data_IF_595021868963
#
_entry.id   IF_595021868963
#
_cell.length_a   1.000
_cell.length_b   1.000
_cell.length_c   1.000
_cell.angle_alpha   90.00
_cell.angle_beta   90.00
_cell.angle_gamma   90.00
#
_symmetry.space_group_name_H-M   'P 1'
#
loop_
_entity.id
_entity.type
_entity.pdbx_description
1 polymer ?
#
# COMPACT_ATOMS: atom_id res chain seq x y z
N UNK A 1 -29.43 24.64 -51.72
CA UNK A 1 -30.00 23.37 -50.85
C UNK A 1 -29.34 22.22 -50.21
N UNK A 2 -28.51 22.03 -51.20
CA UNK A 2 -27.87 20.43 -50.87
C UNK A 2 -26.60 20.82 -49.60
N UNK A 3 -26.69 22.39 -49.41
CA UNK A 3 -25.10 22.46 -49.01
C UNK A 3 -25.06 22.93 -47.48
N UNK A 4 -26.31 23.30 -46.76
CA UNK A 4 -27.34 23.39 -45.77
C UNK A 4 -27.51 22.13 -45.20
N UNK A 5 -27.73 21.11 -45.83
CA UNK A 5 -27.82 19.64 -45.56
C UNK A 5 -26.91 18.84 -44.44
N UNK A 6 -25.65 19.46 -45.54
CA UNK A 6 -24.47 18.76 -45.28
C UNK A 6 -24.26 19.08 -43.89
N UNK A 7 -23.76 20.46 -43.76
CA UNK A 7 -24.05 21.54 -42.95
C UNK A 7 -24.38 20.99 -41.15
N UNK A 8 -25.66 20.59 -41.35
CA UNK A 8 -26.42 19.86 -40.67
C UNK A 8 -25.83 18.37 -40.23
N UNK A 9 -25.88 17.68 -40.99
CA UNK A 9 -24.70 16.31 -40.55
C UNK A 9 -23.57 16.68 -39.86
N UNK A 10 -22.89 17.35 -40.51
CA UNK A 10 -21.43 18.10 -39.55
C UNK A 10 -21.79 18.47 -38.57
N UNK A 11 -22.18 19.44 -38.20
CA UNK A 11 -22.67 19.98 -36.81
C UNK A 11 -23.57 18.70 -35.80
N UNK A 12 -24.04 18.29 -36.58
CA UNK A 12 -24.76 16.85 -35.81
C UNK A 12 -23.69 15.70 -35.22
N UNK A 13 -22.98 15.51 -36.53
CA UNK A 13 -21.78 14.35 -36.37
C UNK A 13 -20.83 15.07 -35.66
N UNK A 14 -20.50 16.57 -35.36
CA UNK A 14 -19.31 16.85 -34.42
C UNK A 14 -20.02 17.09 -33.04
N UNK A 15 -21.24 17.53 -33.32
CA UNK A 15 -21.93 17.25 -31.82
C UNK A 15 -21.69 15.62 -30.64
N UNK A 16 -21.86 14.94 -31.77
CA UNK A 16 -21.65 13.28 -31.08
C UNK A 16 -19.92 13.23 -30.90
N UNK A 17 -18.75 14.00 -31.79
CA UNK A 17 -17.96 13.55 -31.74
C UNK A 17 -17.48 13.72 -30.75
N UNK A 18 -17.78 14.94 -29.65
CA UNK A 18 -17.53 15.42 -28.50
C UNK A 18 -18.73 14.92 -27.02
N UNK A 19 -19.60 13.89 -27.48
CA UNK A 19 -20.32 13.92 -26.50
C UNK A 19 -20.01 12.15 -26.39
N UNK A 20 -19.45 12.14 -24.78
CA UNK A 20 -19.09 10.57 -24.28
C UNK A 20 -19.85 9.90 -24.28
N UNK A 21 -19.70 8.55 -25.21
CA UNK A 21 -21.20 7.62 -25.36
C UNK A 21 -21.28 6.73 -24.45
N UNK A 22 -20.92 6.88 -23.21
CA UNK A 22 -21.64 6.55 -21.86
C UNK A 22 -21.55 7.48 -20.84
N UNK A 23 -21.93 8.94 -21.58
CA UNK A 23 -22.57 9.63 -20.34
C UNK A 23 -23.83 9.54 -20.19
N UNK A 24 -24.31 9.15 -18.59
CA UNK A 24 -25.77 9.02 -18.25
C UNK A 24 -26.43 10.19 -18.59
N UNK A 25 -27.20 10.42 -19.06
CA UNK A 25 -28.30 11.81 -19.36
C UNK A 25 -30.02 11.46 -19.12
N UNK A 26 -30.62 12.01 -18.99
CA UNK A 26 -32.25 12.49 -18.47
C UNK A 26 -32.25 13.10 -19.97
N UNK A 27 -33.24 11.63 -20.78
CA UNK A 27 -34.10 11.94 -22.11
C UNK A 27 -35.39 12.04 -22.10
N UNK A 28 -36.41 12.45 -22.58
CA UNK A 28 -38.18 12.52 -22.97
C UNK A 28 -38.32 10.74 -23.39
N UNK A 29 -38.65 10.13 -23.01
CA UNK A 29 -39.72 8.61 -23.16
C UNK A 29 -40.21 8.85 -25.00
N UNK A 30 -41.19 10.58 -24.87
CA UNK A 30 -41.50 10.65 -26.43
C UNK A 30 -39.89 10.43 -27.52
N UNK A 31 -38.94 10.40 -27.46
CA UNK A 31 -38.24 10.36 -28.23
C UNK A 31 -38.02 8.84 -28.71
N UNK A 32 -38.34 8.09 -28.04
CA UNK A 32 -38.06 6.62 -27.77
C UNK A 32 -39.74 6.18 -28.22
N UNK A 33 -40.57 6.68 -28.57
CA UNK A 33 -42.30 6.62 -29.03
C UNK A 33 -42.52 6.63 -30.56
N UNK A 34 -41.81 7.35 -32.01
CA UNK A 34 -41.93 6.97 -32.89
C UNK A 34 -41.16 8.12 -33.96
N UNK A 35 -39.94 7.77 -34.13
CA UNK A 35 -38.73 8.02 -34.85
C UNK A 35 -37.94 7.07 -35.21
N UNK A 36 -37.80 5.83 -35.51
CA UNK A 36 -37.07 4.87 -36.46
C UNK A 36 -36.02 4.11 -34.87
N UNK A 37 -36.72 4.04 -33.62
CA UNK A 37 -35.99 3.57 -33.00
C UNK A 37 -36.29 1.99 -32.45
N UNK A 38 -36.33 1.06 -32.19
CA UNK A 38 -36.83 -0.40 -32.60
C UNK A 38 -36.72 -0.72 -31.37
N UNK A 39 -37.68 -1.40 -30.44
CA UNK A 39 -37.13 -1.99 -29.00
C UNK A 39 -36.50 -3.47 -29.20
N UNK A 40 -35.78 -3.52 -28.76
CA UNK A 40 -34.67 -4.80 -29.33
C UNK A 40 -34.89 -6.30 -27.26
N UNK A 41 -34.88 -5.39 -26.49
CA UNK A 41 -34.99 -5.98 -25.59
C UNK A 41 -35.53 -5.36 -24.10
N UNK A 42 -36.05 -6.17 -23.27
CA UNK A 42 -36.58 -5.26 -21.80
C UNK A 42 -36.19 -6.76 -20.75
N UNK A 43 -35.37 -6.09 -19.43
CA UNK A 43 -35.27 -6.55 -18.54
C UNK A 43 -35.03 -5.71 -17.38
N UNK A 44 -36.45 -6.32 -16.55
CA UNK A 44 -36.77 -5.37 -15.22
C UNK A 44 -37.11 -4.25 -15.86
N UNK A 45 -36.60 -2.61 -15.27
CA UNK A 45 -36.93 -1.59 -15.56
C UNK A 45 -35.72 -0.82 -16.64
N UNK A 46 -34.47 -1.62 -17.30
CA UNK A 46 -33.73 -1.41 -18.39
C UNK A 46 -34.38 -1.89 -19.34
N UNK A 47 -34.19 -1.13 -20.48
CA UNK A 47 -34.59 -1.67 -22.12
C UNK A 47 -33.33 -1.47 -23.45
N UNK A 48 -33.61 -1.78 -23.77
CA UNK A 48 -32.18 -1.73 -24.97
C UNK A 48 -33.12 -0.93 -26.52
N UNK A 49 -33.14 -0.29 -27.14
CA UNK A 49 -33.43 0.25 -28.32
C UNK A 49 -32.29 0.33 -29.47
N UNK A 50 -32.52 0.05 -30.27
CA UNK A 50 -31.50 0.16 -31.71
C UNK A 50 -32.33 1.64 -32.58
N UNK A 51 -31.29 2.77 -32.73
CA UNK A 51 -31.52 3.45 -33.81
C UNK A 51 -31.47 3.15 -35.37
N UNK A 52 -32.23 2.90 -35.94
CA UNK A 52 -32.53 2.41 -37.63
C UNK A 52 -31.66 3.33 -38.31
N UNK A 53 -31.80 4.83 -37.70
CA UNK A 53 -31.36 6.01 -38.54
C UNK A 53 -29.93 5.94 -38.26
N UNK A 54 -29.64 6.02 -37.60
CA UNK A 54 -27.89 6.21 -36.84
C UNK A 54 -26.83 5.06 -36.53
N UNK A 55 -27.44 3.71 -36.38
CA UNK A 55 -26.91 2.55 -36.23
C UNK A 55 -25.98 2.78 -34.86
N UNK A 56 -27.14 3.01 -33.99
CA UNK A 56 -26.60 3.16 -32.66
C UNK A 56 -27.63 2.33 -31.38
N UNK A 57 -27.37 2.09 -30.56
CA UNK A 57 -27.77 1.10 -30.03
C UNK A 57 -28.26 1.92 -28.23
N UNK A 58 -29.07 1.80 -27.83
CA UNK A 58 -29.28 3.19 -26.77
C UNK A 58 -29.80 2.62 -25.48
N UNK A 59 -29.22 2.14 -24.14
CA UNK A 59 -29.50 2.02 -23.20
C UNK A 59 -30.47 2.45 -22.32
N UNK A 60 -31.28 1.91 -21.97
CA UNK A 60 -32.63 3.20 -20.82
C UNK A 60 -32.38 2.76 -19.73
N UNK A 61 -32.66 3.27 -18.73
CA UNK A 61 -33.54 3.06 -17.18
C UNK A 61 -34.76 3.92 -17.00
N UNK A 62 -35.73 2.78 -16.67
CA UNK A 62 -37.17 3.77 -17.21
C UNK A 62 -37.63 3.87 -15.30
N UNK A 63 -37.43 5.70 -14.94
CA UNK A 63 -37.70 5.71 -13.36
C UNK A 63 -39.35 5.91 -13.70
N UNK A 64 -39.89 4.96 -12.57
CA UNK A 64 -41.70 5.29 -12.30
C UNK A 64 -41.89 6.14 -11.94
N UNK A 65 -41.07 6.78 -11.38
CA UNK A 65 -41.41 8.21 -10.95
C UNK A 65 -41.41 9.57 -11.54
N UNK A 66 -40.37 9.22 -12.66
CA UNK A 66 -40.75 10.16 -13.57
C UNK A 66 -41.14 9.93 -15.17
N UNK A 67 -42.51 9.51 -15.28
CA UNK A 67 -42.91 8.86 -16.31
C UNK A 67 -42.58 9.10 -17.63
N UNK A 68 -41.79 10.62 -17.96
CA UNK A 68 -42.34 11.52 -18.99
C UNK A 68 -40.66 11.30 -19.26
N UNK A 69 -39.72 10.96 -18.20
CA UNK A 69 -38.10 10.87 -18.27
C UNK A 69 -37.61 9.44 -17.72
N UNK A 70 -36.31 9.84 -19.03
CA UNK A 70 -35.54 8.16 -18.56
C UNK A 70 -34.42 8.61 -18.63
N UNK A 71 -33.27 7.17 -17.77
CA UNK A 71 -32.05 7.75 -17.94
C UNK A 71 -31.55 6.82 -18.98
N UNK A 72 -30.67 7.72 -20.18
CA UNK A 72 -30.12 7.06 -20.83
C UNK A 72 -28.55 6.75 -20.28
N UNK A 73 -28.20 4.97 -20.27
CA UNK A 73 -27.34 4.70 -19.72
C UNK A 73 -25.94 4.76 -20.53
N UNK A 74 -26.27 4.41 -21.52
CA UNK A 74 -25.22 4.34 -22.91
C UNK A 74 -25.82 4.85 -24.25
N UNK A 75 -24.85 4.98 -25.14
CA UNK A 75 -25.11 5.21 -26.84
C UNK A 75 -24.00 4.74 -27.32
N UNK A 76 -24.21 2.90 -27.79
CA UNK A 76 -22.89 2.52 -28.31
C UNK A 76 -23.49 2.36 -30.03
N UNK A 77 -22.14 2.58 -30.77
CA UNK A 77 -22.39 2.28 -32.44
C UNK A 77 -22.04 0.68 -32.88
N UNK A 78 -21.84 0.00 -32.12
CA UNK A 78 -21.48 -1.97 -32.20
C UNK A 78 -22.74 -2.35 -31.51
N UNK A 79 -23.39 -2.90 -32.23
CA UNK A 79 -24.33 -4.11 -31.68
C UNK A 79 -23.63 -5.03 -30.97
N UNK A 80 -22.39 -6.08 -30.99
CA UNK A 80 -21.62 -6.69 -30.44
C UNK A 80 -21.94 -6.23 -28.88
N UNK A 81 -20.82 -5.04 -28.74
CA UNK A 81 -20.71 -4.28 -27.50
C UNK A 81 -22.25 -4.28 -26.17
N UNK A 82 -23.02 -3.82 -27.42
CA UNK A 82 -24.52 -3.43 -26.61
C UNK A 82 -25.21 -4.85 -26.41
N UNK A 83 -25.23 -5.88 -26.98
CA UNK A 83 -25.34 -7.07 -26.55
C UNK A 83 -24.51 -7.64 -25.31
N UNK A 84 -23.34 -7.58 -25.53
CA UNK A 84 -22.73 -7.76 -24.07
C UNK A 84 -22.62 -7.16 -22.63
N UNK A 85 -22.76 -5.67 -22.80
CA UNK A 85 -23.24 -5.40 -21.65
C UNK A 85 -24.38 -5.09 -21.44
N UNK A 86 -25.67 -5.33 -21.97
CA UNK A 86 -27.19 -5.39 -21.75
C UNK A 86 -27.29 -5.97 -20.18
N UNK A 87 -26.91 -7.14 -20.94
CA UNK A 87 -27.29 -7.95 -19.49
C UNK A 87 -27.01 -7.83 -18.36
N UNK A 88 -25.41 -7.19 -18.41
CA UNK A 88 -24.59 -7.16 -16.95
C UNK A 88 -25.02 -5.52 -16.35
N UNK A 89 -25.47 -4.81 -16.82
CA UNK A 89 -26.46 -3.66 -16.71
C UNK A 89 -27.65 -4.02 -15.85
N UNK A 90 -28.12 -5.30 -16.82
CA UNK A 90 -29.81 -5.05 -16.37
C UNK A 90 -29.86 -5.69 -14.77
N UNK A 91 -29.05 -6.85 -14.64
CA UNK A 91 -28.42 -7.42 -13.53
C UNK A 91 -27.82 -6.39 -12.55
N UNK A 92 -26.76 -6.21 -12.65
CA UNK A 92 -25.71 -5.09 -11.49
C UNK A 92 -26.62 -3.99 -11.10
N UNK A 93 -27.07 -2.95 -11.95
CA UNK A 93 -28.14 -1.73 -11.49
C UNK A 93 -29.11 -2.08 -10.85
N UNK A 94 -30.18 -3.88 -10.80
CA UNK A 94 -31.12 -4.08 -9.56
C UNK A 94 -31.17 -3.48 -8.35
N UNK A 95 -30.39 -3.44 -8.28
CA UNK A 95 -30.25 -3.21 -6.34
C UNK A 95 -30.74 -1.82 -5.82
N UNK A 96 -29.73 -0.90 -7.20
CA UNK A 96 -29.86 0.02 -6.95
C UNK A 96 -30.55 1.06 -7.44
N UNK A 97 -31.59 0.75 -7.79
CA UNK A 97 -32.87 1.38 -8.85
C UNK A 97 -33.99 0.61 -7.57
N UNK A 98 -34.07 -0.26 -7.35
CA UNK A 98 -35.18 -1.05 -6.18
C UNK A 98 -34.98 -0.30 -4.92
N UNK A 99 -33.89 0.06 -4.90
CA UNK A 99 -33.37 0.65 -3.16
C UNK A 99 -33.79 1.90 -3.18
N UNK A 100 -33.33 3.04 -3.94
CA UNK A 100 -32.94 4.60 -4.43
C UNK A 100 -33.71 4.97 -5.86
N UNK A 101 -34.19 6.03 -5.61
CA UNK A 101 -34.52 6.70 -7.01
C UNK A 101 -33.13 7.57 -7.88
N UNK A 102 -32.62 6.88 -8.39
CA UNK A 102 -31.43 6.79 -9.29
C UNK A 102 -31.75 8.10 -9.88
N UNK A 103 -31.35 9.11 -10.16
CA UNK A 103 -31.04 10.26 -10.89
C UNK A 103 -29.57 10.44 -11.65
N UNK A 104 -29.57 10.73 -12.82
CA UNK A 104 -28.40 11.14 -13.69
C UNK A 104 -26.89 11.22 -13.02
N UNK A 105 -27.18 12.04 -12.05
CA UNK A 105 -25.67 12.34 -11.10
C UNK A 105 -25.36 11.10 -10.25
N UNK A 106 -26.23 10.56 -9.93
CA UNK A 106 -25.71 9.61 -9.11
C UNK A 106 -25.58 7.75 -9.57
N UNK A 107 -26.25 8.30 -10.73
CA UNK A 107 -26.50 6.44 -11.91
C UNK A 107 -24.91 6.53 -12.53
N UNK A 108 -24.45 8.17 -13.14
CA UNK A 108 -23.08 8.20 -13.65
C UNK A 108 -21.83 7.24 -12.94
N UNK A 109 -21.64 7.66 -11.35
CA UNK A 109 -20.76 6.56 -10.79
C UNK A 109 -20.88 5.12 -10.97
N UNK A 110 -21.73 4.83 -10.93
CA UNK A 110 -22.55 3.49 -11.10
C UNK A 110 -22.25 2.80 -12.40
N UNK A 111 -22.21 3.44 -13.64
CA UNK A 111 -22.45 3.14 -14.91
C UNK A 111 -20.80 3.89 -15.22
N UNK A 112 -19.73 3.85 -14.65
CA UNK A 112 -18.30 3.85 -14.82
C UNK A 112 -17.72 2.70 -14.25
N UNK A 113 -18.15 2.46 -12.77
CA UNK A 113 -17.87 1.43 -11.98
C UNK A 113 -18.14 -0.05 -13.11
N UNK A 114 -19.29 0.09 -13.37
CA UNK A 114 -19.80 -1.41 -14.16
C UNK A 114 -18.48 -1.74 -15.70
N UNK A 115 -18.39 -0.26 -16.33
CA UNK A 115 -17.47 -0.36 -17.30
C UNK A 115 -15.96 -0.62 -17.23
N UNK A 116 -15.75 0.27 -16.15
CA UNK A 116 -14.31 0.19 -15.87
C UNK A 116 -13.48 -1.27 -15.01
N UNK A 117 -14.73 -1.81 -14.22
CA UNK A 117 -14.34 -3.31 -13.53
C UNK A 117 -15.92 -4.37 -14.20
N UNK A 118 -15.25 -4.76 -15.19
CA UNK A 118 -16.69 -5.71 -15.53
C UNK A 118 -17.09 -6.80 -14.43
N UNK A 119 -15.97 -7.27 -13.61
CA UNK A 119 -15.47 -8.46 -13.01
C UNK A 119 -16.27 -8.14 -10.97
N UNK A 120 -16.80 -6.66 -10.58
CA UNK A 120 -17.01 -6.19 -10.18
C UNK A 120 -18.74 -6.72 -9.84
N UNK A 121 -18.67 -7.06 -8.45
CA UNK A 121 -20.19 -7.20 -8.08
C UNK A 121 -21.09 -6.06 -7.77
N UNK A 122 -22.50 -6.47 -7.57
CA UNK A 122 -23.00 -4.88 -6.90
C UNK A 122 -22.53 -4.65 -5.94
N UNK A 123 -22.16 -5.58 -5.19
CA UNK A 123 -21.45 -5.10 -3.46
C UNK A 123 -20.35 -4.83 -3.60
N UNK A 124 -19.39 -4.47 -4.43
CA UNK A 124 -17.70 -3.70 -4.94
C UNK A 124 -18.57 -2.72 -5.59
N UNK A 125 -19.50 -2.43 -6.33
CA UNK A 125 -20.31 -1.19 -6.97
C UNK A 125 -20.91 -0.04 -5.78
N UNK A 126 -21.71 -1.06 -4.78
CA UNK A 126 -21.98 -0.25 -3.80
C UNK A 126 -21.00 0.06 -2.68
N UNK A 127 -20.38 -0.25 -2.55
CA UNK A 127 -18.87 0.05 -1.38
C UNK A 127 -18.12 1.13 -2.75
N UNK A 128 -17.99 0.87 -3.36
CA UNK A 128 -17.00 1.79 -4.49
C UNK A 128 -17.97 3.71 -4.14
N UNK A 129 -18.86 3.49 -4.69
CA UNK A 129 -20.02 4.61 -4.64
C UNK A 129 -20.75 5.25 -3.52
N UNK A 130 -20.10 4.61 -1.89
CA UNK A 130 -20.53 4.65 -0.90
C UNK A 130 -22.17 4.60 -1.08
N UNK A 131 -23.21 3.70 -1.49
CA UNK A 131 -23.97 3.74 -1.76
C UNK A 131 -24.76 2.43 -0.48
N UNK A 132 -24.49 2.90 0.64
CA UNK A 132 -24.56 2.33 1.89
C UNK A 132 -26.07 1.52 1.75
N UNK A 133 -27.19 2.34 1.37
CA UNK A 133 -28.04 1.82 1.49
C UNK A 133 -28.90 0.53 0.80
N UNK A 134 -27.83 0.15 -0.30
CA UNK A 134 -28.21 -0.45 -1.34
C UNK A 134 -27.45 -2.34 -1.12
N UNK A 135 -26.35 -1.85 0.14
CA UNK A 135 -25.78 -3.02 0.78
C UNK A 135 -27.22 -3.95 1.28
N UNK A 136 -28.12 -3.14 2.33
CA UNK A 136 -28.70 -4.16 2.94
C UNK A 136 -30.49 -4.86 1.59
N UNK A 137 -29.75 -4.91 0.18
CA UNK A 137 -30.73 -5.28 -0.84
C UNK A 137 -30.32 -6.96 -0.74
N UNK A 138 -31.19 -7.62 -0.87
CA UNK A 138 -30.73 -9.66 -0.95
C UNK A 138 -29.85 -9.54 -1.81
N UNK A 139 -30.05 -9.09 -2.83
CA UNK A 139 -29.22 -9.86 -4.04
C UNK A 139 -27.78 -9.21 -3.76
N UNK A 140 -27.97 -7.69 -3.38
CA UNK A 140 -26.21 -7.50 -2.76
C UNK A 140 -25.56 -7.68 -1.51
N UNK A 141 -26.15 -8.48 -0.87
CA UNK A 141 -25.59 -9.67 0.51
C UNK A 141 -25.66 -10.77 0.09
N UNK A 142 -26.02 -11.34 -0.87
CA UNK A 142 -25.86 -12.82 -1.52
C UNK A 142 -24.06 -12.44 -1.96
N UNK A 143 -23.86 -11.41 -2.81
CA UNK A 143 -22.73 -10.95 -3.47
C UNK A 143 -21.80 -10.63 -1.95
N UNK A 144 -22.07 -10.13 -1.21
CA UNK A 144 -20.86 -9.51 0.09
C UNK A 144 -19.63 -10.30 0.58
N UNK A 145 -19.28 -11.25 -0.05
CA UNK A 145 -18.30 -11.88 -0.02
C UNK A 145 -17.54 -12.48 -1.67
N UNK A 146 -18.64 -11.95 -2.35
CA UNK A 146 -17.49 -12.21 -4.08
C UNK A 146 -16.43 -11.58 -4.09
N UNK A 147 -15.32 -12.55 -5.01
CA UNK A 147 -14.09 -11.93 -5.56
C UNK A 147 -14.12 -10.92 -6.66
N UNK A 148 -13.30 -9.96 -6.78
CA UNK A 148 -13.01 -9.13 -8.28
C UNK A 148 -12.24 -10.06 -8.47
N UNK A 149 -11.49 -9.74 -9.72
CA UNK A 149 -10.58 -10.15 -10.66
C UNK A 149 -9.53 -10.15 -9.98
N UNK A 150 -9.22 -9.34 -9.04
CA UNK A 150 -7.75 -8.91 -8.25
C UNK A 150 -7.82 -10.26 -6.66
N UNK A 151 -9.05 -11.02 -6.83
CA UNK A 151 -9.49 -11.96 -5.78
C UNK A 151 -9.95 -11.07 -4.25
N UNK A 152 -10.14 -9.59 -4.36
CA UNK A 152 -10.64 -8.60 -3.47
C UNK A 152 -12.07 -8.65 -3.09
N UNK A 153 -12.62 -8.65 -1.97
CA UNK A 153 -14.01 -8.71 -1.68
C UNK A 153 -14.38 -7.13 -1.47
N UNK A 154 -15.93 -7.02 -1.18
CA UNK A 154 -16.27 -5.51 -1.14
C UNK A 154 -15.56 -5.01 0.07
N UNK A 155 -15.22 -6.01 0.97
CA UNK A 155 -14.66 -5.36 2.62
C UNK A 155 -13.46 -4.97 2.19
N UNK A 156 -12.64 -5.89 1.05
CA UNK A 156 -11.10 -5.07 0.79
C UNK A 156 -11.52 -3.75 0.35
N UNK A 157 -12.24 -3.66 -0.48
CA UNK A 157 -12.20 -2.14 -1.05
C UNK A 157 -12.74 -0.85 0.00
N UNK A 158 -13.82 -1.82 0.91
CA UNK A 158 -14.12 -0.61 1.82
C UNK A 158 -12.77 -0.19 2.85
N UNK A 159 -12.25 -1.28 3.45
CA UNK A 159 -10.69 -0.65 4.30
C UNK A 159 -9.66 0.09 3.07
N UNK A 160 -9.60 -0.49 1.95
CA UNK A 160 -8.65 0.29 1.18
C UNK A 160 -9.12 1.76 0.86
N UNK A 161 -10.72 2.17 0.40
CA UNK A 161 -11.05 3.66 1.01
C UNK A 161 -10.95 4.37 1.74
N UNK A 162 -11.07 3.53 3.43
CA UNK A 162 -11.16 4.30 4.50
C UNK A 162 -12.55 4.61 4.85
N UNK A 163 -13.13 4.07 4.11
CA UNK A 163 -14.87 4.31 4.36
C UNK A 163 -15.17 3.29 5.99
N UNK A 164 -14.85 4.14 7.01
CA UNK A 164 -15.57 3.71 8.46
C UNK A 164 -16.89 3.60 8.71
N UNK A 165 -17.70 4.09 7.76
CA UNK A 165 -19.05 3.91 7.95
C UNK A 165 -19.46 2.88 6.91
N UNK A 166 -19.00 2.00 5.98
CA UNK A 166 -19.36 1.46 5.05
C UNK A 166 -18.97 0.17 5.67
N UNK A 167 -17.68 0.10 6.24
CA UNK A 167 -17.05 -1.03 7.12
C UNK A 167 -17.87 -1.49 8.31
N UNK A 168 -18.58 -0.21 8.54
CA UNK A 168 -19.73 -0.88 10.27
C UNK A 168 -20.47 -1.72 9.44
N UNK A 169 -21.55 -1.17 8.46
CA UNK A 169 -22.39 -1.90 8.19
C UNK A 169 -21.97 -2.98 7.46
N UNK A 170 -20.64 -3.47 6.58
CA UNK A 170 -20.89 -4.68 6.32
C UNK A 170 -20.60 -5.86 7.31
N UNK A 171 -19.39 -5.66 8.33
CA UNK A 171 -19.85 -6.17 9.75
C UNK A 171 -20.55 -6.33 10.28
N UNK A 172 -21.64 -4.95 10.68
CA UNK A 172 -22.46 -5.04 11.57
C UNK A 172 -23.61 -6.06 10.97
N UNK A 173 -24.06 -5.53 10.05
CA UNK A 173 -25.61 -5.79 9.16
C UNK A 173 -25.38 -6.86 8.27
N UNK A 174 -24.60 -6.79 7.51
CA UNK A 174 -24.25 -7.88 6.39
C UNK A 174 -23.60 -8.92 6.72
N UNK A 175 -22.71 -9.27 7.91
CA UNK A 175 -21.71 -10.44 8.63
C UNK A 175 -20.92 -10.83 6.98
N UNK A 176 -19.97 -9.58 6.60
CA UNK A 176 -19.47 -9.91 5.42
C UNK A 176 -17.88 -10.70 6.23
N UNK A 177 -17.41 -11.69 5.60
CA UNK A 177 -16.38 -12.23 5.98
C UNK A 177 -14.88 -11.32 6.13
N UNK A 178 -14.23 -11.96 6.65
CA UNK A 178 -12.94 -11.30 7.11
C UNK A 178 -11.75 -12.05 6.91
N UNK A 179 -11.60 -13.18 6.82
CA UNK A 179 -10.90 -14.35 6.09
C UNK A 179 -10.50 -14.53 5.28
N UNK A 180 -11.50 -13.97 3.75
CA UNK A 180 -11.11 -13.76 2.46
C UNK A 180 -9.60 -13.09 2.70
N UNK A 181 -8.81 -14.02 1.64
CA UNK A 181 -7.40 -13.28 1.10
C UNK A 181 -7.66 -12.97 -0.37
N UNK A 182 -6.87 -11.82 -0.90
CA UNK A 182 -6.86 -11.32 -2.17
C UNK A 182 -5.63 -12.33 -2.67
N UNK A 183 -5.27 -11.92 -4.32
CA UNK A 183 -4.46 -12.55 -4.79
C UNK A 183 -3.26 -11.90 -4.31
N UNK A 184 -2.95 -11.53 -3.19
CA UNK A 184 -1.34 -11.16 -2.80
C UNK A 184 -1.22 -11.60 -1.38
N UNK A 185 -2.44 -12.37 -0.97
CA UNK A 185 -2.87 -13.38 0.65
C UNK A 185 -2.68 -12.66 1.50
N UNK A 186 -3.35 -10.72 1.16
CA UNK A 186 -3.72 -9.65 2.09
C UNK A 186 -5.30 -9.88 2.81
N UNK A 187 -5.63 -9.85 3.92
CA UNK A 187 -6.59 -9.79 4.72
C UNK A 187 -7.08 -8.47 4.52
N UNK A 188 -8.67 -8.20 4.96
CA UNK A 188 -9.55 -6.91 4.70
C UNK A 188 -8.74 -5.80 5.84
N UNK A 189 -8.15 -7.08 6.85
CA UNK A 189 -7.19 -5.69 8.06
C UNK A 189 -5.60 -5.67 7.37
N UNK A 190 -4.93 -5.83 6.26
CA UNK A 190 -4.06 -5.93 5.88
C UNK A 190 -4.35 -4.36 5.02
N UNK A 191 -5.52 -4.22 4.17
CA UNK A 191 -5.91 -3.17 3.26
C UNK A 191 -6.13 -2.45 4.28
N UNK A 192 -6.75 -2.31 5.41
CA UNK A 192 -7.37 -1.52 6.41
C UNK A 192 -6.00 -0.71 6.80
N UNK A 193 -4.41 -1.75 7.53
CA UNK A 193 -3.09 -1.51 7.82
C UNK A 193 -2.29 -0.37 7.07
N UNK A 194 -3.12 -0.66 5.75
CA UNK A 194 -2.66 0.37 4.34
C UNK A 194 -2.93 1.92 4.90
N UNK A 195 -4.50 2.01 5.14
CA UNK A 195 -4.76 3.52 5.69
C UNK A 195 -3.80 3.82 7.10
N UNK A 196 -4.24 5.08 7.12
CA UNK A 196 -3.68 5.67 8.82
C UNK A 196 -5.10 5.91 9.34
N UNK A 197 -6.35 5.34 9.38
CA UNK A 197 -7.48 5.73 9.96
C UNK A 197 -7.98 4.31 10.65
N UNK A 198 -7.60 4.43 12.01
CA UNK A 198 -7.71 3.54 13.04
C UNK A 198 -9.09 3.61 13.95
N UNK A 199 -9.81 3.85 13.19
CA UNK A 199 -11.56 3.74 13.19
C UNK A 199 -11.47 2.71 12.94
N UNK A 200 -11.10 1.69 11.45
CA UNK A 200 -11.39 1.20 10.88
C UNK A 200 -10.93 -0.36 11.38
N UNK A 201 -9.62 -0.06 12.29
CA UNK A 201 -8.54 -0.78 12.56
C UNK A 201 -9.59 -1.44 14.19
N UNK A 202 -10.03 -0.09 14.76
CA UNK A 202 -10.68 -0.75 15.72
C UNK A 202 -11.84 -0.96 16.00
N UNK A 203 -12.55 -1.13 14.93
CA UNK A 203 -13.99 -1.66 14.77
C UNK A 203 -13.86 -3.00 14.42
N UNK A 204 -12.77 -3.57 13.61
CA UNK A 204 -13.13 -4.37 13.36
C UNK A 204 -12.10 -5.47 14.69
N UNK A 205 -10.94 -4.96 14.90
CA UNK A 205 -10.49 -5.57 16.20
C UNK A 205 -11.45 -6.12 17.46
N UNK A 206 -12.83 -5.22 17.70
CA UNK A 206 -13.69 -5.44 18.74
C UNK A 206 -14.74 -6.49 18.45
N UNK A 207 -14.29 -6.60 17.09
CA UNK A 207 -15.40 -7.89 17.05
C UNK A 207 -14.51 -9.58 16.46
N UNK A 208 -13.78 -8.81 16.87
CA UNK A 208 -12.28 -10.45 17.09
C UNK A 208 -12.27 -10.85 15.67
N UNK A 209 -11.96 -10.22 15.02
CA UNK A 209 -11.76 -10.44 13.40
C UNK A 209 -10.32 -11.27 13.49
N UNK A 210 -10.46 -12.42 12.85
CA UNK A 210 -8.85 -13.26 12.17
C UNK A 210 -8.95 -12.37 11.13
N UNK A 211 -7.25 -12.30 11.14
CA UNK A 211 -6.31 -11.88 10.67
C UNK A 211 -5.59 -10.37 10.95
N UNK A 212 -5.70 -10.46 12.26
CA UNK A 212 -4.52 -9.66 12.93
C UNK A 212 -3.29 -9.84 12.80
N UNK A 213 -3.04 -11.18 13.00
CA UNK A 213 -1.46 -11.80 12.67
C UNK A 213 -1.35 -12.73 11.64
N UNK A 214 -2.06 -12.90 10.54
CA UNK A 214 -1.88 -13.44 9.33
C UNK A 214 -1.35 -12.87 8.56
N UNK A 215 -0.12 -14.29 7.76
CA UNK A 215 0.72 -13.57 7.21
C UNK A 215 0.42 -13.33 5.29
N UNK A 216 0.64 -12.72 4.70
CA UNK A 216 0.42 -11.98 3.36
C UNK A 216 1.19 -12.60 2.66
N UNK A 217 1.44 -12.80 1.15
CA UNK A 217 2.47 -13.65 0.52
C UNK A 217 3.74 -13.50 0.32
N UNK A 218 3.95 -12.26 0.76
CA UNK A 218 5.33 -11.36 1.48
C UNK A 218 5.33 -11.86 2.17
N UNK A 219 4.88 -12.68 3.21
CA UNK A 219 5.42 -12.61 5.02
C UNK A 219 5.16 -11.20 5.62
N UNK A 220 4.31 -10.83 5.29
CA UNK A 220 4.14 -9.66 6.05
C UNK A 220 2.79 -9.86 6.85
N UNK A 221 2.32 -9.54 8.27
CA UNK A 221 1.65 -8.92 9.05
C UNK A 221 0.84 -7.75 8.07
N UNK A 222 -0.29 -7.56 9.07
CA UNK A 222 -1.32 -6.08 8.89
C UNK A 222 0.27 -5.51 9.48
N UNK A 223 0.43 -5.75 11.34
CA UNK A 223 1.50 -4.10 11.60
C UNK A 223 2.80 -4.65 10.88
N UNK A 224 3.69 -5.39 10.23
CA UNK A 224 4.50 -5.12 8.86
C UNK A 224 3.84 -4.20 7.99
N UNK A 225 2.43 -4.25 7.44
CA UNK A 225 2.49 -3.22 6.31
C UNK A 225 2.30 -2.15 6.80
N UNK A 226 1.59 -1.76 7.90
CA UNK A 226 1.39 0.16 8.61
C UNK A 226 3.22 -0.03 9.13
N UNK A 227 3.95 -0.65 9.13
CA UNK A 227 5.37 -0.38 10.26
C UNK A 227 5.92 0.06 8.48
N UNK A 228 5.99 -0.62 7.06
CA UNK A 228 6.42 -0.12 6.07
C UNK A 228 6.06 1.12 5.51
N UNK A 229 4.63 1.47 5.85
CA UNK A 229 3.84 2.14 5.04
C UNK A 229 4.19 3.78 6.74
N UNK A 230 4.94 3.92 7.26
CA UNK A 230 4.68 4.60 8.45
C UNK A 230 3.17 4.81 9.11
N UNK A 231 2.42 4.41 9.03
CA UNK A 231 1.13 4.52 9.46
C UNK A 231 1.10 4.32 10.84
N UNK A 232 1.43 5.17 11.97
CA UNK A 232 1.62 5.44 13.19
C UNK A 232 -0.10 5.23 13.84
N UNK A 233 -0.73 5.94 13.73
CA UNK A 233 -2.06 5.70 14.11
C UNK A 233 -2.79 3.68 14.32
N UNK A 234 -2.47 3.33 12.93
CA UNK A 234 -2.54 2.36 12.39
C UNK A 234 -2.04 0.89 13.58
N UNK A 235 -0.55 1.29 13.38
CA UNK A 235 0.26 0.81 14.47
C UNK A 235 -0.51 0.61 15.72
N UNK A 236 -0.64 1.66 16.39
CA UNK A 236 -1.38 1.90 17.27
C UNK A 236 -2.88 1.32 18.35
N UNK A 237 -3.38 1.56 16.88
CA UNK A 237 -4.89 0.66 16.97
C UNK A 237 -4.29 -0.61 16.65
N UNK A 238 -3.47 -1.31 16.18
CA UNK A 238 -3.22 -3.08 15.82
C UNK A 238 -2.73 -3.61 17.37
N UNK A 239 -1.75 -2.98 18.27
CA UNK A 239 -1.22 -3.06 18.87
C UNK A 239 -2.34 -3.30 20.28
N UNK A 240 -2.82 -2.07 20.18
CA UNK A 240 -4.24 -2.39 21.22
C UNK A 240 -5.39 -2.93 20.94
N UNK A 241 -5.43 -3.43 19.54
CA UNK A 241 -6.51 -4.50 19.06
C UNK A 241 -5.90 -6.16 19.33
N UNK A 242 -4.71 -6.02 19.89
CA UNK A 242 -4.06 -7.77 20.14
C UNK A 242 -3.15 -8.31 18.57
N UNK A 243 -2.61 -6.85 18.20
CA UNK A 243 -1.61 -7.76 17.34
C UNK A 243 -0.46 -7.73 17.84
N UNK A 244 0.26 -9.19 18.04
CA UNK A 244 1.45 -9.96 18.34
C UNK A 244 3.10 -9.02 17.59
N UNK A 245 3.64 -9.10 18.29
CA UNK A 245 4.90 -8.30 17.75
C UNK A 245 5.99 -9.10 17.78
N UNK A 246 5.70 -10.79 17.89
CA UNK A 246 6.90 -11.71 18.00
C UNK A 246 6.20 -12.43 16.87
N UNK A 247 5.61 -11.98 15.71
CA UNK A 247 5.17 -12.74 14.70
C UNK A 247 6.51 -12.65 13.30
N UNK A 248 7.70 -13.39 13.55
CA UNK A 248 8.29 -13.32 12.48
C UNK A 248 7.85 -13.29 10.66
N UNK A 249 8.05 -11.56 10.00
CA UNK A 249 7.93 -11.51 8.48
C UNK A 249 8.83 -12.02 7.82
N UNK A 250 8.28 -11.64 6.63
CA UNK A 250 9.94 -11.87 5.78
C UNK A 250 11.08 -10.77 5.36
N UNK A 251 10.99 -9.64 6.87
CA UNK A 251 12.09 -8.77 7.17
C UNK A 251 12.30 -8.76 8.14
N UNK A 252 12.14 -10.24 8.91
CA UNK A 252 11.69 -10.57 10.61
C UNK A 252 10.85 -10.08 11.11
N UNK A 253 11.31 -9.60 12.42
CA UNK A 253 9.63 -9.21 13.45
C UNK A 253 9.47 -7.38 12.46
N UNK A 254 8.15 -7.10 13.20
CA UNK A 254 7.58 -5.96 12.55
C UNK A 254 8.42 -4.47 12.84
N UNK A 255 9.27 -4.86 13.93
CA UNK A 255 10.23 -3.09 14.20
C UNK A 255 11.04 -3.84 13.62
N UNK A 256 11.36 -4.46 12.81
CA UNK A 256 12.78 -4.68 11.75
C UNK A 256 11.89 -3.80 10.44
N UNK A 257 10.97 -4.08 10.42
CA UNK A 257 10.51 -3.64 8.80
C UNK A 257 10.38 -1.94 9.39
N UNK A 258 9.60 -1.02 10.24
CA UNK A 258 9.97 -0.20 10.56
C UNK A 258 11.21 0.24 10.54
N UNK A 259 12.14 0.05 11.21
CA UNK A 259 13.35 0.39 11.30
C UNK A 259 13.87 0.06 9.85
N UNK A 260 13.90 -1.00 8.76
CA UNK A 260 14.34 -0.50 7.11
C UNK A 260 13.88 0.38 6.73
N UNK A 261 12.17 1.20 7.15
CA UNK A 261 11.90 1.86 6.51
C UNK A 261 12.14 3.38 6.92
N UNK A 262 12.75 3.32 8.24
CA UNK A 262 13.23 4.31 9.20
C UNK A 262 12.12 4.99 9.91
N UNK A 263 10.61 4.49 10.30
CA UNK A 263 9.48 5.18 10.33
C UNK A 263 9.22 4.93 12.29
N UNK A 264 10.12 6.13 12.42
CA UNK A 264 10.36 6.44 13.87
C UNK A 264 8.93 6.75 14.61
N UNK A 265 8.16 7.18 14.38
CA UNK A 265 7.02 7.34 14.99
C UNK A 265 6.15 5.41 14.97
N UNK A 266 6.41 4.51 14.32
CA UNK A 266 6.05 3.40 14.61
C UNK A 266 6.67 2.32 15.43
N UNK A 267 7.85 2.69 15.55
CA UNK A 267 9.07 2.31 16.53
C UNK A 267 8.77 2.87 17.60
N UNK A 268 8.86 4.12 18.16
CA UNK A 268 8.24 4.19 19.78
C UNK A 268 7.12 3.88 19.79
N UNK A 269 5.65 3.21 19.06
CA UNK A 269 4.80 2.70 19.87
C UNK A 269 4.88 1.16 19.60
N UNK A 270 5.69 0.81 19.00
CA UNK A 270 5.76 -0.76 19.38
C UNK A 270 6.61 -1.01 19.92
N UNK A 271 7.73 -0.09 20.62
CA UNK A 271 8.45 0.02 21.99
C UNK A 271 7.29 -0.01 23.61
N UNK A 272 6.79 1.44 23.31
CA UNK A 272 6.18 1.10 24.65
C UNK A 272 5.02 0.16 24.03
N UNK A 273 4.60 -0.82 23.35
CA UNK A 273 3.75 -1.84 23.47
C UNK A 273 4.28 -3.31 24.15
N UNK A 274 5.61 -3.11 23.55
CA UNK A 274 6.38 -4.59 23.57
C UNK A 274 7.93 -4.01 23.93
N UNK A 275 8.45 -3.40 25.04
CA UNK A 275 9.67 -3.35 25.19
C UNK A 275 11.07 -4.79 24.63
N UNK A 276 10.17 -6.01 24.69
CA UNK A 276 10.77 -7.35 24.45
C UNK A 276 11.41 -6.44 22.98
N UNK A 277 11.10 -6.66 22.08
CA UNK A 277 11.17 -6.00 20.54
C UNK A 277 12.77 -5.30 20.21
N UNK A 278 13.36 -4.45 21.72
CA UNK A 278 14.82 -4.10 21.68
C UNK A 278 16.05 -4.88 21.21
N UNK A 279 15.41 -6.54 21.72
CA UNK A 279 16.70 -7.47 21.57
C UNK A 279 15.83 -9.02 20.43
N UNK A 280 15.04 -8.28 19.80
CA UNK A 280 14.41 -8.97 18.62
C UNK A 280 15.45 -9.05 17.44
N UNK A 281 15.92 -10.33 17.48
CA UNK A 281 17.29 -10.89 16.50
C UNK A 281 16.05 -10.91 15.31
N UNK A 282 17.21 -10.52 13.99
CA UNK A 282 16.88 -10.72 12.69
C UNK A 282 16.51 -12.14 12.31
N UNK A 283 16.40 -12.65 11.65
CA UNK A 283 16.46 -14.42 10.75
C UNK A 283 17.26 -14.77 10.38
N UNK A 284 17.75 -13.59 9.33
CA UNK A 284 19.00 -13.76 8.51
C UNK A 284 20.48 -13.72 8.71
N UNK A 285 20.68 -11.82 10.23
CA UNK A 285 22.10 -11.96 10.34
C UNK A 285 21.62 -12.29 12.00
N UNK A 286 20.97 -12.21 12.51
CA UNK A 286 20.71 -12.47 14.14
C UNK A 286 21.04 -11.09 14.44
N UNK A 287 20.86 -9.81 13.78
CA UNK A 287 21.02 -8.44 14.71
C UNK A 287 19.27 -7.79 14.86
N UNK A 288 19.88 -7.07 16.09
CA UNK A 288 18.81 -6.37 16.89
C UNK A 288 18.26 -5.22 16.29
N UNK A 289 17.43 -4.41 16.77
CA UNK A 289 16.78 -3.06 15.40
C UNK A 289 18.28 -2.24 15.36
N UNK A 290 18.91 -1.95 16.08
CA UNK A 290 19.99 -1.29 16.62
C UNK A 290 21.28 -1.66 15.05
N UNK A 291 20.92 -2.70 14.73
CA UNK A 291 22.31 -3.13 13.76
C UNK A 291 21.46 -2.68 12.76
N UNK A 292 20.20 -2.16 12.55
CA UNK A 292 19.58 -1.87 11.03
C UNK A 292 19.08 -0.28 11.03
N UNK A 293 19.29 0.68 11.94
CA UNK A 293 19.55 2.27 12.42
C UNK A 293 20.15 2.49 10.99
N UNK A 294 19.62 3.48 10.77
CA UNK A 294 19.86 4.65 9.20
C UNK A 294 20.40 5.62 9.82
N UNK A 295 19.88 6.22 11.06
CA UNK A 295 19.72 7.63 11.46
C UNK A 295 20.43 7.43 12.53
N UNK A 296 21.06 9.00 13.12
CA UNK A 296 21.30 9.38 14.54
C UNK A 296 20.32 9.29 15.17
N UNK A 297 18.54 9.85 15.04
CA UNK A 297 17.72 9.93 16.11
C UNK A 297 17.02 8.52 16.24
N UNK A 298 17.08 7.36 15.55
CA UNK A 298 16.44 5.86 15.47
C UNK A 298 18.20 5.48 16.31
N UNK A 299 19.09 5.90 16.14
CA UNK A 299 20.03 5.59 17.26
C UNK A 299 19.37 5.63 18.71
N UNK A 300 19.27 7.00 18.90
CA UNK A 300 19.24 7.62 19.97
C UNK A 300 18.06 7.28 20.66
N UNK A 301 16.90 6.93 19.92
CA UNK A 301 15.86 6.64 20.26
C UNK A 301 15.89 5.17 20.86
N UNK A 302 16.19 4.01 20.05
CA UNK A 302 16.82 3.04 20.51
C UNK A 302 17.83 2.83 21.92
N UNK A 303 18.13 3.68 21.88
CA UNK A 303 19.59 3.50 22.98
C UNK A 303 19.20 4.45 24.31
N UNK A 304 18.16 5.38 24.21
CA UNK A 304 17.16 5.86 25.56
C UNK A 304 15.99 4.80 25.84
N UNK A 305 15.49 3.77 25.16
CA UNK A 305 15.12 3.05 25.73
C UNK A 305 15.76 1.28 25.96
N UNK A 306 17.17 1.62 26.38
CA UNK A 306 17.97 1.00 27.06
C UNK A 306 18.59 -0.47 26.22
N UNK A 307 18.35 -0.06 25.08
CA UNK A 307 19.34 -1.16 23.88
C UNK A 307 20.48 -1.47 24.01
N UNK A 308 21.07 -2.71 24.20
CA UNK A 308 22.73 -3.16 24.55
C UNK A 308 23.20 -2.39 23.24
N UNK A 309 23.93 -1.81 23.43
CA UNK A 309 24.94 -1.17 22.39
C UNK A 309 26.21 -2.06 21.84
N UNK A 310 26.67 -2.92 22.46
CA UNK A 310 27.46 -3.75 21.86
C UNK A 310 27.49 -5.14 21.70
N UNK A 311 26.30 -5.23 21.83
CA UNK A 311 25.65 -6.74 21.15
C UNK A 311 25.91 -7.66 19.77
N UNK A 312 26.66 -8.77 19.81
CA UNK A 312 26.99 -9.00 18.33
C UNK A 312 25.88 -9.87 17.84
N UNK A 313 25.90 -9.49 16.48
CA UNK A 313 25.08 -9.96 15.63
C UNK A 313 25.57 -12.12 15.40
N UNK A 314 25.26 -12.68 14.86
CA UNK A 314 25.46 -13.96 14.70
C UNK A 314 26.64 -13.86 13.60
N UNK A 315 26.95 -13.02 12.80
CA UNK A 315 27.42 -12.96 11.71
C UNK A 315 29.03 -12.32 12.72
N UNK A 316 28.96 -12.08 13.78
CA UNK A 316 29.87 -11.26 14.49
C UNK A 316 30.19 -9.84 14.72
N UNK A 317 29.43 -8.89 13.70
CA UNK A 317 29.11 -7.75 13.83
C UNK A 317 28.38 -7.02 14.43
N UNK A 318 28.99 -5.88 15.83
CA UNK A 318 28.32 -4.87 16.23
C UNK A 318 27.33 -3.83 15.20
N UNK A 319 26.53 -3.45 16.24
CA UNK A 319 25.91 -2.00 15.08
C UNK A 319 26.98 -0.89 14.49
N UNK A 320 27.90 -0.95 15.63
CA UNK A 320 28.68 -0.02 15.14
C UNK A 320 29.89 -0.60 14.21
N UNK A 321 30.04 -1.95 13.44
CA UNK A 321 30.78 -2.24 12.61
C UNK A 321 29.60 -1.89 11.62
N UNK A 322 28.82 -2.46 11.52
CA UNK A 322 27.96 -2.11 9.82
C UNK A 322 27.42 -0.99 9.87
N UNK A 323 27.21 0.06 11.06
CA UNK A 323 27.29 1.97 10.74
C UNK A 323 28.55 2.62 10.10
N UNK A 324 29.48 1.73 10.06
CA UNK A 324 31.08 2.23 9.94
C UNK A 324 31.23 2.00 8.74
N UNK A 325 30.90 0.24 8.04
CA UNK A 325 30.80 -0.48 7.26
C UNK A 325 29.68 0.06 5.83
N UNK A 326 28.88 1.62 6.12
CA UNK A 326 27.89 1.78 5.52
C UNK A 326 27.86 3.40 5.63
N UNK A 327 29.15 3.55 6.29
CA UNK A 327 29.31 5.06 6.20
C UNK A 327 28.59 6.01 7.17
N UNK A 328 27.77 5.51 7.89
CA UNK A 328 26.81 6.37 8.60
C UNK A 328 27.64 7.38 9.98
N UNK A 329 28.12 7.98 9.15
CA UNK A 329 29.26 9.31 10.65
C UNK A 329 27.84 9.55 11.60
N UNK A 330 26.75 10.50 10.97
CA UNK A 330 25.86 10.72 12.36
C UNK A 330 25.28 10.04 13.19
N UNK A 331 25.00 8.77 13.01
CA UNK A 331 24.67 6.89 13.80
C UNK A 331 25.46 6.65 14.70
N UNK A 332 26.93 6.42 13.90
CA UNK A 332 28.11 5.99 14.40
C UNK A 332 28.63 7.04 15.74
N UNK A 333 28.35 8.54 15.57
CA UNK A 333 28.27 8.85 16.83
C UNK A 333 27.60 9.03 17.55
N UNK A 334 26.48 8.56 17.44
CA UNK A 334 25.37 8.54 18.35
C UNK A 334 26.14 7.43 19.12
N UNK A 335 26.36 6.51 18.41
CA UNK A 335 26.51 4.67 19.41
C UNK A 335 28.13 5.15 20.08
N UNK A 336 29.19 5.88 19.34
CA UNK A 336 29.95 6.39 20.44
C UNK A 336 30.10 7.14 21.74
N UNK A 337 29.21 8.35 21.69
CA UNK A 337 28.79 8.70 22.73
C UNK A 337 28.02 8.01 23.83
N UNK A 338 27.25 6.85 23.34
CA UNK A 338 26.45 6.42 24.81
C UNK A 338 26.99 5.05 24.60
N UNK A 339 28.90 5.05 24.52
CA UNK A 339 29.36 3.80 25.07
C UNK A 339 29.70 2.69 24.12
N UNK A 340 29.86 2.91 22.80
CA UNK A 340 29.91 1.58 21.79
C UNK A 340 31.92 1.02 22.09
N UNK A 341 31.83 0.28 22.29
CA UNK A 341 32.98 0.09 22.15
C UNK A 341 33.81 -0.02 20.86
N UNK A 342 34.59 0.71 20.37
CA UNK A 342 35.48 1.00 19.18
C UNK A 342 36.71 -0.40 19.15
N UNK A 343 36.67 -1.07 20.16
CA UNK A 343 37.88 -2.27 20.01
C UNK A 343 37.10 -3.19 19.69
N UNK A 344 36.12 -3.43 19.93
CA UNK A 344 35.46 -4.77 19.77
C UNK A 344 35.19 -5.54 18.18
N UNK A 345 35.94 -6.60 18.42
CA UNK A 345 36.45 -7.74 17.27
C UNK A 345 35.11 -7.72 16.50
N UNK A 346 35.15 -7.89 15.60
CA UNK A 346 34.07 -8.09 14.51
C UNK A 346 34.29 -9.66 13.95
N UNK A 347 33.60 -9.71 12.76
CA UNK A 347 33.27 -10.55 11.92
C UNK A 347 34.94 -9.97 11.32
N UNK A 348 35.64 -11.62 11.13
CA UNK A 348 37.13 -12.21 10.80
C UNK A 348 38.05 -10.82 12.07
N UNK A 349 37.65 -10.98 12.97
CA UNK A 349 38.41 -10.14 14.12
C UNK A 349 38.74 -8.31 13.93
N UNK A 350 37.96 -8.32 12.47
CA UNK A 350 37.85 -6.52 11.92
C UNK A 350 37.38 -5.73 13.01
N UNK A 351 38.01 -5.14 13.79
CA UNK A 351 37.34 -4.09 14.49
C UNK A 351 36.54 -2.35 13.90
N UNK A 352 35.82 -1.76 14.53
CA UNK A 352 35.30 -0.51 13.48
C UNK A 352 36.42 0.13 12.91
N UNK A 353 37.74 0.14 13.38
CA UNK A 353 38.97 1.16 12.79
C UNK A 353 39.46 0.27 11.52
N UNK A 354 39.00 -0.62 11.56
CA UNK A 354 39.71 -1.71 10.82
C UNK A 354 38.57 -1.60 9.44
N UNK A 355 37.44 -1.82 9.32
CA UNK A 355 36.68 -1.42 8.49
C UNK A 355 36.43 0.39 8.00
N UNK A 356 36.75 0.89 9.08
CA UNK A 356 36.29 2.74 8.50
C UNK A 356 37.65 2.92 7.69
N UNK A 357 39.14 2.14 8.27
CA UNK A 357 40.48 2.64 7.08
C UNK A 357 39.95 1.82 5.55
N UNK A 358 39.56 0.64 5.63
CA UNK A 358 38.99 -0.10 4.43
C UNK A 358 38.07 0.42 2.93
N UNK A 359 37.14 1.08 3.67
CA UNK A 359 36.32 1.81 3.17
C UNK A 359 36.73 3.68 3.47
N UNK A 360 37.75 3.85 3.39
CA UNK A 360 38.29 5.79 3.50
C UNK A 360 37.53 6.39 4.19
N UNK A 361 36.85 5.99 5.11
CA UNK A 361 35.96 6.75 6.09
C UNK A 361 36.55 7.89 6.66
N UNK A 362 37.21 8.88 6.34
CA UNK A 362 38.06 9.55 7.07
C UNK A 362 37.45 10.74 8.28
N UNK A 363 36.04 10.74 8.74
CA UNK A 363 35.59 11.52 9.55
C UNK A 363 35.43 10.25 10.71
N UNK A 364 34.90 9.30 10.26
CA UNK A 364 34.84 7.96 11.00
C UNK A 364 35.79 7.95 11.61
N UNK A 365 37.11 8.00 11.22
CA UNK A 365 38.96 7.45 11.37
C UNK A 365 39.25 8.14 12.79
N UNK A 366 39.01 9.90 12.10
CA UNK A 366 39.55 10.31 13.20
C UNK A 366 38.25 10.03 14.37
N UNK A 367 37.13 10.14 14.33
CA UNK A 367 36.53 9.97 15.50
C UNK A 367 36.45 8.68 16.00
N UNK A 368 36.85 7.61 15.63
CA UNK A 368 36.99 6.25 16.26
C UNK A 368 38.34 6.07 16.97
N UNK A 369 39.60 7.50 16.46
CA UNK A 369 40.41 7.35 17.22
C UNK A 369 40.11 8.36 18.58
N UNK A 370 39.80 9.23 18.44
CA UNK A 370 39.60 10.40 19.25
C UNK A 370 38.26 9.32 20.50
N UNK A 371 37.61 8.53 20.00
CA UNK A 371 36.65 7.81 21.15
C UNK A 371 37.34 6.21 21.62
N UNK A 372 39.22 6.19 21.29
CA UNK A 372 39.84 5.37 22.42
C UNK A 372 39.75 3.88 21.44
N UNK A 373 39.59 4.04 19.89
CA UNK A 373 39.86 2.98 18.56
C UNK A 373 41.68 2.63 19.14
N UNK A 374 42.18 1.44 19.20
CA UNK A 374 43.37 1.31 19.46
C UNK A 374 44.06 0.76 17.91
N UNK A 375 45.00 1.26 17.46
CA UNK A 375 45.52 1.40 15.86
C UNK A 375 46.39 -0.08 16.35
N UNK A 376 47.04 -0.32 17.10
CA UNK A 376 47.77 -1.96 16.77
C UNK A 376 46.70 -3.13 17.23
N UNK A 377 45.43 -3.03 17.40
CA UNK A 377 45.05 -4.18 17.09
C UNK A 377 44.73 -5.39 15.80
N UNK A 378 45.45 -6.20 16.33
CA UNK A 378 45.39 -7.08 14.40
C UNK A 378 43.93 -8.31 14.55
N UNK A 379 43.55 -8.12 13.17
CA UNK A 379 42.84 -9.26 13.02
C UNK A 379 42.86 -10.59 12.82
N UNK A 380 42.33 -11.49 12.38
CA UNK A 380 42.40 -12.96 12.01
C UNK A 380 43.49 -12.69 11.18
N UNK A 381 43.95 -12.26 10.42
CA UNK A 381 44.68 -12.14 9.04
C UNK A 381 46.33 -11.78 9.78
N UNK A 382 46.28 -11.03 11.05
CA UNK A 382 47.56 -10.37 11.37
C UNK A 382 47.62 -9.01 10.51
N UNK A 383 46.38 -8.67 10.14
CA UNK A 383 46.74 -7.02 9.42
C UNK A 383 46.78 -5.99 11.02
N UNK A 384 47.08 -5.22 10.86
CA UNK A 384 46.94 -3.83 11.50
C UNK A 384 45.42 -3.23 10.90
N UNK A 385 44.90 -1.83 11.58
CA UNK A 385 43.82 -0.96 10.85
C UNK A 385 44.86 -0.20 9.53
N UNK A 386 46.29 0.33 10.52
CA UNK A 386 47.23 1.17 9.53
C UNK A 386 47.23 0.22 8.41
N UNK A 387 47.70 -1.05 8.47
CA UNK A 387 48.41 -2.00 7.44
C UNK A 387 47.00 -2.00 6.28
N UNK A 388 45.82 -2.04 6.54
CA UNK A 388 44.54 -2.28 5.63
C UNK A 388 44.91 -1.26 4.84
N UNK A 389 44.69 0.31 5.26
CA UNK A 389 44.73 1.61 4.38
C UNK A 389 46.34 1.60 3.69
N UNK A 390 47.12 0.64 4.01
CA UNK A 390 48.23 1.09 2.97
C UNK A 390 47.85 -0.27 1.76
N UNK A 391 47.19 -0.59 1.74
CA UNK A 391 47.25 -2.18 1.24
C UNK A 391 46.20 -1.80 0.00
N UNK A 392 44.78 -0.86 0.59
CA UNK A 392 43.91 -0.14 -0.44
C UNK A 392 44.07 0.89 -0.66
N UNK A 393 44.65 1.68 -0.07
CA UNK A 393 45.48 2.81 -1.28
C UNK A 393 46.36 2.77 -2.01
N UNK A 394 47.05 1.48 -2.01
CA UNK A 394 47.93 1.31 -3.29
C UNK A 394 47.06 0.51 -4.34
N UNK A 395 46.36 -0.02 -4.23
CA UNK A 395 45.03 -0.15 -5.52
C UNK A 395 44.57 0.56 -6.17
N UNK A 396 43.94 1.61 -5.77
CA UNK A 396 43.92 2.93 -6.21
C UNK A 396 44.98 4.32 -6.76
N UNK A 397 45.92 4.22 -6.18
CA UNK A 397 46.91 4.85 -6.48
C UNK A 397 48.14 4.27 -7.75
N UNK A 398 47.56 2.71 -8.47
CA UNK A 398 47.72 2.72 -9.73
C UNK A 398 47.45 3.70 -10.79
N UNK A 399 46.16 4.18 -10.44
CA UNK A 399 46.34 5.19 -11.79
C UNK A 399 46.61 7.21 -11.37
N UNK A 400 46.85 6.97 -10.01
CA UNK A 400 47.42 8.34 -9.77
C UNK A 400 48.79 7.96 -8.48
N UNK A 401 49.86 7.36 -8.89
CA UNK A 401 51.24 7.37 -8.78
C UNK A 401 52.04 8.38 -8.93
N UNK A 402 51.27 9.94 -9.32
CA UNK A 402 52.66 11.33 -8.72
C UNK A 402 51.79 12.07 -8.24
N UNK A 403 51.44 12.10 -6.78
CA UNK A 403 52.16 13.18 -6.01
C UNK A 403 51.62 12.96 -4.31
N UNK A 404 52.48 13.31 -3.52
CA UNK A 404 51.82 13.20 -2.21
C UNK A 404 52.69 12.12 -1.04
N UNK A 405 53.77 11.63 -1.29
CA UNK A 405 54.51 11.36 0.43
C UNK A 405 54.03 12.87 1.18
N UNK A 406 54.23 12.34 2.09
CA UNK A 406 53.81 13.07 3.88
C UNK A 406 52.06 13.52 3.97
N UNK A 407 52.01 12.20 5.40
CA UNK A 407 51.97 12.24 6.53
C UNK A 407 51.69 11.24 7.67
N UNK A 408 52.50 10.65 7.76
CA UNK A 408 51.82 9.82 9.18
C UNK A 408 52.85 10.34 10.37
N UNK A 409 52.44 11.09 11.05
CA UNK A 409 53.03 11.65 12.21
C UNK A 409 51.99 12.15 13.02
N UNK A 410 52.55 12.31 14.30
CA UNK A 410 51.84 12.46 15.84
C UNK A 410 49.94 12.06 16.30
N UNK A 411 50.66 11.24 17.22
CA UNK A 411 50.99 11.76 18.30
C UNK A 411 49.98 13.23 19.12
#
# INVERSE_FOLDING_TARGET
>A
MQFLGRLLDTVSSVSTLFTNPYRVRDVPLSDYGGGGKVLLKTEGRIVLYKNTQCQSWDCLLMIPETPNMTLRLFQVGSEEDAMNWFPQYALKLRPFYETLPLKAESAQPIVDCLRSHPDWSSAHIAVETGLRECLKHNYVQSQINSRDASGQTPLHRACERGDTACVTELLEESQARTDIKDQDGETPMHCAAKQDTPAIIKVMCSRMCSGVNELNLHGETPLHVSCRLGRVESVKALLGGGAKCDVIGGVGYPIHSAMKYSEKGCVEEILKADAGQLQAEDSLYGGTPLHWSKTAEMCRLLLEHGCAVNYLSKTGESALHILTRRGRFGAAMVLLTHGANANLKGQHGNTALHLAMKMDHMELIKALIVFGADVEIHNDLGETPGLIAARTSKGERRGEERDVRVRVSLC
#
